data_IF_004076227459
#
_entry.id   IF_004076227459
#
_cell.length_a   1.000
_cell.length_b   1.000
_cell.length_c   1.000
_cell.angle_alpha   90.00
_cell.angle_beta   90.00
_cell.angle_gamma   90.00
#
_symmetry.space_group_name_H-M   'P 1'
#
loop_
_entity.id
_entity.type
_entity.pdbx_description
1 polymer ?
#
# COMPACT_ATOMS: atom_id res chain seq x y z
N UNK A 1 -13.48 -4.66 -4.51
CA UNK A 1 -12.58 -4.65 -5.51
C UNK A 1 -11.16 -4.37 -5.15
N UNK A 2 -10.30 -5.06 -6.36
CA UNK A 2 -9.12 -5.38 -5.63
C UNK A 2 -8.21 -3.99 -6.96
N UNK A 3 -7.27 -2.89 -6.38
CA UNK A 3 -6.65 -2.11 -7.66
C UNK A 3 -5.29 -2.48 -7.58
N UNK A 4 -4.65 -2.80 -8.47
CA UNK A 4 -3.04 -3.17 -8.64
C UNK A 4 -2.76 -2.15 -9.36
N UNK A 5 -1.25 -1.53 -8.90
CA UNK A 5 -0.94 -0.45 -9.54
C UNK A 5 0.55 -0.90 -9.47
N UNK A 6 1.55 -0.55 -10.06
CA UNK A 6 2.68 -0.70 -11.06
C UNK A 6 3.19 -0.06 -11.49
N UNK A 7 3.57 1.61 -11.40
CA UNK A 7 3.55 3.07 -11.93
C UNK A 7 4.71 3.36 -11.17
N UNK A 8 5.45 4.14 -11.92
CA UNK A 8 6.26 5.26 -11.15
C UNK A 8 5.90 6.09 -10.53
N UNK A 9 4.76 7.15 -11.04
CA UNK A 9 3.95 8.15 -10.22
C UNK A 9 3.26 7.56 -9.06
N UNK A 10 2.95 6.19 -8.58
CA UNK A 10 2.00 5.64 -8.01
C UNK A 10 1.29 6.75 -6.91
N UNK A 11 2.21 7.80 -6.05
CA UNK A 11 2.00 9.10 -4.82
C UNK A 11 1.09 9.67 -6.05
N UNK A 12 1.13 10.30 -6.86
CA UNK A 12 0.33 11.65 -7.88
C UNK A 12 -0.76 10.71 -8.25
N UNK A 13 -1.27 9.25 -8.51
CA UNK A 13 -1.94 8.64 -9.22
C UNK A 13 -3.27 8.76 -8.00
N UNK A 14 -2.53 8.06 -6.79
CA UNK A 14 -2.91 8.04 -5.12
C UNK A 14 -4.30 9.61 -5.05
N UNK A 15 -3.07 10.48 -5.07
CA UNK A 15 -3.42 11.50 -4.61
C UNK A 15 -4.90 12.14 -5.55
N UNK A 16 -4.15 12.17 -6.80
CA UNK A 16 -5.57 12.32 -7.74
C UNK A 16 -7.01 11.31 -7.39
N UNK A 17 -6.86 10.26 -6.98
CA UNK A 17 -7.98 8.74 -6.82
C UNK A 17 -8.51 9.19 -5.82
N UNK A 18 -8.46 10.66 -4.41
CA UNK A 18 -8.89 10.47 -3.38
C UNK A 18 -10.20 9.99 -3.79
N UNK A 19 -10.86 10.73 -4.28
CA UNK A 19 -12.77 9.57 -4.04
C UNK A 19 -12.64 8.54 -4.21
N UNK A 20 -11.82 7.64 -4.85
CA UNK A 20 -11.86 6.22 -5.06
C UNK A 20 -11.69 5.61 -3.47
N UNK A 21 -10.04 6.36 -2.60
CA UNK A 21 -10.07 5.72 -1.72
C UNK A 21 -10.90 6.15 -0.43
N UNK A 22 -11.48 6.99 -0.40
CA UNK A 22 -12.53 7.49 0.38
C UNK A 22 -13.98 6.81 -0.15
N UNK A 23 -14.69 6.23 -1.16
CA UNK A 23 -15.96 6.27 -1.27
C UNK A 23 -15.72 4.87 -1.28
N UNK A 24 -14.66 4.04 -2.21
CA UNK A 24 -14.82 2.39 -2.50
C UNK A 24 -13.71 1.99 -1.58
N UNK A 25 -13.10 2.40 -0.95
CA UNK A 25 -12.49 1.68 0.34
C UNK A 25 -11.59 0.71 -0.58
N UNK A 26 -10.95 0.74 -1.79
CA UNK A 26 -10.58 -0.69 -2.40
C UNK A 26 -9.36 -1.42 -1.66
N UNK A 27 -9.29 -2.80 -1.11
CA UNK A 27 -7.92 -3.30 -1.37
C UNK A 27 -6.67 -3.03 -2.36
N UNK A 28 -5.66 -2.39 -1.95
CA UNK A 28 -4.89 -1.78 -2.99
C UNK A 28 -3.18 -2.63 -2.84
N UNK A 29 -3.25 -3.39 -3.82
CA UNK A 29 -1.64 -3.84 -4.20
C UNK A 29 -1.17 -3.02 -5.04
N UNK A 30 0.05 -2.79 -4.54
CA UNK A 30 1.16 -2.05 -5.21
C UNK A 30 2.71 -2.58 -5.25
N UNK A 31 3.59 -2.46 -6.22
CA UNK A 31 4.86 -2.49 -6.15
C UNK A 31 5.68 -1.66 -5.45
N UNK A 32 6.68 -1.95 -4.80
CA UNK A 32 7.35 -1.45 -3.79
C UNK A 32 8.34 -1.00 -4.40
N UNK A 33 8.66 -0.83 -5.63
CA UNK A 33 9.68 -0.85 -6.57
C UNK A 33 10.99 0.32 -6.04
N UNK A 34 11.91 0.31 -5.65
CA UNK A 34 12.77 1.09 -4.91
C UNK A 34 13.61 0.79 -5.84
N UNK A 35 12.98 1.98 -6.95
CA UNK A 35 13.94 2.59 -7.92
C UNK A 35 14.80 3.94 -7.36
N UNK A 36 15.73 3.80 -6.53
CA UNK A 36 16.72 4.58 -5.97
C UNK A 36 16.60 5.91 -5.39
N UNK A 37 15.53 6.17 -5.00
CA UNK A 37 14.60 7.35 -4.18
C UNK A 37 13.41 7.34 -3.35
N UNK A 38 13.40 7.26 -2.00
CA UNK A 38 12.30 7.35 -1.44
C UNK A 38 10.80 7.12 -0.99
N UNK A 39 10.68 7.06 -2.58
CA UNK A 39 9.52 6.79 -3.06
C UNK A 39 8.26 5.76 -2.53
N UNK A 40 8.75 5.34 -2.03
CA UNK A 40 8.31 3.72 -1.37
C UNK A 40 7.87 3.77 0.29
N UNK A 41 8.10 5.17 0.87
CA UNK A 41 7.68 5.40 2.49
C UNK A 41 6.97 6.58 2.22
N UNK A 42 6.47 7.34 1.03
CA UNK A 42 6.03 8.40 0.88
C UNK A 42 4.41 7.74 0.31
N UNK A 43 4.62 6.49 -0.31
CA UNK A 43 2.85 5.96 -0.66
C UNK A 43 2.91 5.11 0.63
N UNK A 44 3.75 4.70 1.40
CA UNK A 44 3.26 3.81 2.46
C UNK A 44 2.51 4.74 3.31
N UNK A 45 3.31 6.28 3.60
CA UNK A 45 2.56 7.30 5.05
C UNK A 45 1.62 8.06 4.09
N UNK A 46 1.49 7.78 2.96
CA UNK A 46 0.19 8.46 2.57
C UNK A 46 -1.24 7.65 2.90
N UNK A 47 -0.90 6.09 2.02
CA UNK A 47 -1.90 5.03 2.43
C UNK A 47 -2.32 5.13 4.19
N UNK A 48 -1.20 5.36 4.83
CA UNK A 48 -1.53 4.96 6.30
C UNK A 48 -2.32 6.66 6.80
N UNK A 49 -2.15 8.03 6.34
CA UNK A 49 -2.44 8.94 6.74
C UNK A 49 -4.24 8.51 5.87
N UNK A 50 -4.75 7.46 5.44
CA UNK A 50 -5.92 7.81 4.76
C UNK A 50 -6.51 6.32 5.71
N UNK A 51 -5.94 5.91 6.82
CA UNK A 51 -6.67 4.74 7.46
C UNK A 51 -6.63 3.52 6.72
N UNK A 52 -5.42 3.31 6.11
CA UNK A 52 -5.14 1.74 5.74
C UNK A 52 -4.17 1.60 6.62
N UNK A 53 -3.96 -0.04 6.93
CA UNK A 53 -2.96 -1.08 7.12
C UNK A 53 -2.58 -1.36 6.19
N UNK A 54 -1.17 -1.68 6.45
CA UNK A 54 -0.08 -2.16 5.24
C UNK A 54 0.28 -3.59 5.62
N UNK A 55 0.22 -4.89 4.45
CA UNK A 55 0.81 -6.20 4.79
C UNK A 55 1.32 -6.51 3.78
N UNK A 56 1.84 -7.87 4.07
CA UNK A 56 3.01 -8.35 2.95
C UNK A 56 2.15 -9.81 2.91
N UNK A 57 2.25 -10.22 1.89
CA UNK A 57 1.67 -11.67 1.55
C UNK A 57 2.51 -13.06 1.72
N UNK A 58 2.60 -13.80 2.39
CA UNK A 58 3.25 -14.81 2.92
C UNK A 58 3.09 -16.12 2.23
N UNK A 59 3.88 -16.46 1.07
CA UNK A 59 3.12 -17.72 0.42
C UNK A 59 2.61 -18.99 0.75
N UNK A 60 3.58 -19.36 1.68
CA UNK A 60 4.14 -20.55 2.62
C UNK A 60 3.34 -20.51 3.75
N UNK A 61 2.64 -19.41 4.03
CA UNK A 61 1.93 -19.36 4.88
C UNK A 61 0.39 -19.48 5.26
N UNK A 62 0.16 -18.47 3.63
CA UNK A 62 -1.45 -18.30 2.88
C UNK A 62 -1.49 -17.28 3.60
N UNK A 63 -0.48 -16.42 4.42
CA UNK A 63 -1.19 -15.49 5.41
C UNK A 63 -0.49 -14.11 4.90
N UNK A 64 -1.77 -12.68 5.95
CA UNK A 64 -1.16 -11.75 5.27
C UNK A 64 -0.37 -11.39 7.04
N UNK A 65 0.92 -10.68 6.64
CA UNK A 65 1.60 -10.28 7.69
C UNK A 65 1.35 -8.89 8.02
N UNK A 66 1.23 -7.89 8.66
CA UNK A 66 1.17 -6.68 8.77
C UNK A 66 2.52 -6.15 9.13
N UNK A 67 2.46 -4.74 8.36
CA UNK A 67 4.14 -4.14 8.30
C UNK A 67 3.52 -2.89 8.91
N UNK A 68 4.80 -3.24 10.40
CA UNK A 68 4.39 -2.21 11.30
C UNK A 68 5.32 -0.80 11.46
N UNK A 69 6.25 -1.13 11.15
CA UNK A 69 7.38 0.17 10.69
C UNK A 69 8.06 -0.23 9.25
N UNK A 70 8.77 1.17 9.17
CA UNK A 70 9.35 2.06 8.35
C UNK A 70 10.57 0.87 7.66
N UNK A 71 11.34 0.63 8.41
CA UNK A 71 11.95 -0.67 8.36
C UNK A 71 11.57 -2.16 7.59
N UNK A 72 10.58 -2.31 8.27
CA UNK A 72 9.91 -3.36 7.27
C UNK A 72 9.38 -3.42 5.83
N UNK A 73 9.48 -2.08 5.75
CA UNK A 73 9.19 -2.09 4.20
C UNK A 73 10.27 -2.08 3.70
N UNK A 74 11.23 -2.24 3.83
CA UNK A 74 12.80 -1.92 3.09
C UNK A 74 13.18 -3.58 2.59
N UNK A 75 12.93 -3.47 1.48
CA UNK A 75 13.22 -4.84 0.54
C UNK A 75 12.36 -5.88 0.20
N UNK A 76 11.05 -5.21 0.51
CA UNK A 76 9.39 -5.95 0.13
C UNK A 76 9.20 -5.16 -0.90
N UNK A 77 8.84 -6.21 -1.65
CA UNK A 77 8.61 -5.59 -3.16
C UNK A 77 6.57 -5.50 -3.36
N UNK A 78 6.08 -6.86 -3.00
CA UNK A 78 4.67 -6.49 -2.86
C UNK A 78 4.16 -5.97 -1.77
N UNK A 79 3.13 -5.13 -1.41
CA UNK A 79 2.17 -4.53 -0.39
C UNK A 79 1.26 -4.03 -0.56
N UNK A 80 0.45 -4.62 0.10
CA UNK A 80 -1.19 -4.59 -0.07
C UNK A 80 -1.55 -4.07 1.38
N UNK A 81 -2.22 -2.78 0.55
CA UNK A 81 -3.16 -1.62 1.77
C UNK A 81 -4.45 -1.97 1.60
N UNK A 82 -4.72 -2.49 3.35
CA UNK A 82 -5.95 -2.76 3.36
C UNK A 82 -6.80 -1.66 4.65
N UNK A 83 -8.08 -1.08 4.05
CA UNK A 83 -8.45 -0.01 4.83
C UNK A 83 -9.42 -0.43 6.21
N UNK A 84 -8.95 -0.15 7.32
CA UNK A 84 -9.45 -0.87 8.34
C UNK A 84 -11.31 -0.14 7.97
N UNK A 85 -12.57 -1.06 7.90
CA UNK A 85 -13.69 -1.26 8.23
C UNK A 85 -13.83 -0.76 9.50
N UNK A 86 -14.51 0.46 9.70
CA UNK A 86 -15.21 1.09 10.96
C UNK A 86 -16.25 -0.55 10.89
N UNK A 87 -16.10 -0.88 12.29
CA UNK A 87 -17.07 -1.50 12.68
C UNK A 87 -18.33 -1.15 13.05
#
# INVERSE_FOLDING_TARGET
SLLKLAVHDLLQVLAGSNRILTEFTPTILYENIAGSRGSNLAVADFLISKNYQLYQYQPYLGQLIPINSREDLQGRLNIIALRESES
#
